data_IF_024104730386
#
_entry.id   IF_024104730386
#
_cell.length_a   1.000
_cell.length_b   1.000
_cell.length_c   1.000
_cell.angle_alpha   90.00
_cell.angle_beta   90.00
_cell.angle_gamma   90.00
#
_symmetry.space_group_name_H-M   'P 1'
#
loop_
_entity.id
_entity.type
_entity.pdbx_description
1 polymer ?
#
# COMPACT_ATOMS: atom_id res chain seq x y z
N UNK A 1 -1.10 10.15 14.20
CA UNK A 1 0.80 10.34 13.75
C UNK A 1 1.20 8.70 13.62
N UNK A 2 1.41 7.78 14.48
CA UNK A 2 2.46 7.23 14.81
C UNK A 2 1.15 6.33 13.96
N UNK A 3 -0.29 5.84 14.35
CA UNK A 3 -0.87 4.80 13.62
C UNK A 3 -1.26 5.14 11.95
N UNK A 4 -1.25 6.15 11.25
CA UNK A 4 -1.19 6.99 10.24
C UNK A 4 0.50 6.80 9.17
N UNK A 5 1.45 6.57 10.47
CA UNK A 5 2.67 6.44 9.55
C UNK A 5 3.19 4.63 9.29
N UNK A 6 2.42 4.26 10.56
CA UNK A 6 2.46 2.53 10.27
C UNK A 6 2.17 2.35 9.04
N UNK A 7 0.72 2.69 9.35
CA UNK A 7 -0.41 2.31 8.10
C UNK A 7 0.04 2.98 6.67
N UNK A 8 0.59 3.61 6.32
CA UNK A 8 1.42 4.14 5.06
C UNK A 8 2.09 3.34 4.58
N UNK A 9 3.06 2.80 5.64
CA UNK A 9 4.21 2.13 5.24
C UNK A 9 3.67 1.32 4.77
N UNK A 10 2.60 0.46 5.13
CA UNK A 10 1.61 -0.79 5.22
C UNK A 10 0.99 -0.49 4.15
N UNK A 11 0.07 0.75 3.47
CA UNK A 11 0.00 0.83 2.13
C UNK A 11 0.79 0.94 1.15
N UNK A 12 1.95 1.49 1.04
CA UNK A 12 2.95 1.71 0.06
C UNK A 12 3.41 0.19 0.05
N UNK A 13 3.67 -0.48 0.97
CA UNK A 13 4.32 -2.05 1.14
C UNK A 13 3.11 -2.75 -0.16
N UNK A 14 2.05 -3.12 0.51
CA UNK A 14 0.51 -3.77 0.10
C UNK A 14 0.54 -3.39 -1.83
N UNK A 15 0.45 -1.67 -1.86
CA UNK A 15 0.37 -1.32 -3.24
C UNK A 15 1.64 -1.44 -4.59
N UNK A 16 2.75 -0.97 -3.63
CA UNK A 16 4.15 -1.84 -4.36
C UNK A 16 4.28 -3.26 -4.66
N UNK A 17 4.13 -4.54 -3.61
CA UNK A 17 3.96 -6.01 -3.78
C UNK A 17 2.85 -5.74 -5.04
N UNK A 18 2.06 -5.26 -4.88
CA UNK A 18 0.63 -5.78 -5.61
C UNK A 18 1.03 -5.40 -7.10
N UNK A 19 1.43 -3.90 -7.09
CA UNK A 19 1.62 -3.30 -8.59
C UNK A 19 2.51 -3.99 -9.35
N UNK A 20 3.87 -4.59 -8.19
CA UNK A 20 5.11 -5.32 -8.97
C UNK A 20 4.81 -6.45 -9.34
N UNK A 21 3.35 -7.71 -8.73
CA UNK A 21 3.24 -8.51 -8.97
C UNK A 21 2.41 -8.32 -10.34
N UNK A 22 1.46 -7.59 -10.55
CA UNK A 22 0.87 -7.79 -11.41
C UNK A 22 1.50 -7.15 -13.29
N UNK A 23 2.46 -6.67 -13.04
CA UNK A 23 3.24 -5.59 -13.74
C UNK A 23 4.91 -6.82 -14.42
N UNK A 24 4.79 -7.81 -13.32
CA UNK A 24 5.99 -8.42 -13.53
C UNK A 24 7.25 -8.07 -13.97
N UNK A 25 7.42 -6.89 -13.50
CA UNK A 25 8.57 -5.98 -12.46
C UNK A 25 9.38 -6.66 -11.91
N UNK A 26 9.07 -7.61 -10.71
CA UNK A 26 9.71 -8.27 -9.82
C UNK A 26 9.67 -9.34 -10.16
N UNK A 27 10.91 -10.13 -10.57
CA UNK A 27 10.97 -12.12 -11.22
C UNK A 27 10.63 -12.43 -9.56
N UNK A 28 9.96 -13.82 -9.45
CA UNK A 28 9.78 -14.53 -8.76
C UNK A 28 11.05 -14.50 -7.39
N UNK A 29 12.10 -14.82 -8.67
CA UNK A 29 13.33 -14.53 -8.02
C UNK A 29 13.70 -13.68 -6.46
N UNK A 30 13.32 -12.34 -6.81
CA UNK A 30 13.18 -11.19 -6.07
C UNK A 30 12.11 -11.02 -5.54
N UNK A 31 11.44 -11.79 -4.96
CA UNK A 31 10.14 -12.01 -4.06
C UNK A 31 11.03 -13.10 -3.39
N UNK A 32 11.04 -13.73 -3.49
CA UNK A 32 11.75 -15.05 -2.78
C UNK A 32 13.53 -14.35 -1.99
N UNK A 33 13.68 -13.67 -2.73
CA UNK A 33 15.18 -12.75 -2.31
C UNK A 33 15.26 -12.16 -1.09
N UNK A 34 13.34 -11.45 -1.23
CA UNK A 34 12.55 -10.76 0.32
C UNK A 34 12.54 -12.16 1.21
N UNK A 35 11.48 -12.65 0.96
CA UNK A 35 11.58 -13.85 1.79
C UNK A 35 12.61 -14.41 2.80
N UNK A 36 13.64 -14.39 2.18
CA UNK A 36 14.72 -15.62 2.29
C UNK A 36 16.30 -14.85 2.70
N UNK A 37 16.18 -13.58 1.97
CA UNK A 37 17.22 -12.64 1.73
C UNK A 37 17.66 -12.04 2.93
N UNK A 38 19.07 -12.18 3.56
CA UNK A 38 19.32 -11.75 4.62
C UNK A 38 20.38 -10.31 3.98
N UNK A 39 19.74 -8.81 3.90
CA UNK A 39 20.17 -7.95 3.70
C UNK A 39 19.48 -6.82 2.73
N UNK A 40 20.33 -5.64 2.60
CA UNK A 40 19.44 -4.61 1.48
C UNK A 40 20.47 -4.60 0.41
N UNK A 41 19.77 -5.81 -0.23
CA UNK A 41 19.88 -6.52 -1.83
C UNK A 41 19.02 -6.41 -2.84
N UNK A 42 18.03 -6.55 -2.39
CA UNK A 42 16.98 -6.67 -3.55
C UNK A 42 16.26 -5.27 -3.80
N UNK A 43 15.48 -5.49 -4.93
CA UNK A 43 15.70 -4.46 -5.85
C UNK A 43 14.19 -3.78 -5.18
N UNK A 44 13.58 -4.78 -4.35
CA UNK A 44 11.85 -4.13 -3.23
C UNK A 44 12.89 -3.68 -2.21
N UNK A 45 13.86 -3.71 -1.48
CA UNK A 45 14.18 -3.20 -0.39
C UNK A 45 14.94 -1.33 -1.25
N UNK A 46 15.36 -1.34 -2.32
CA UNK A 46 15.90 0.04 -3.10
C UNK A 46 15.02 0.72 -3.39
N UNK A 47 13.78 0.35 -3.69
CA UNK A 47 12.46 1.07 -3.98
C UNK A 47 11.53 1.43 -3.07
N UNK A 48 11.44 0.30 -1.96
CA UNK A 48 11.18 0.85 -0.29
C UNK A 48 12.12 2.12 -0.01
N UNK A 49 13.21 1.91 -0.12
CA UNK A 49 13.93 2.91 0.60
C UNK A 49 13.92 4.18 -0.12
N UNK A 50 13.52 4.09 -1.97
CA UNK A 50 13.10 5.08 -2.41
C UNK A 50 11.76 6.03 -1.65
N UNK A 51 10.82 4.99 -1.90
CA UNK A 51 9.67 5.49 -1.23
C UNK A 51 10.12 6.37 0.19
N UNK A 52 10.43 5.88 1.11
CA UNK A 52 11.12 6.37 2.03
C UNK A 52 11.74 7.74 2.40
N UNK A 53 12.39 8.20 1.64
CA UNK A 53 13.13 8.96 1.16
C UNK A 53 11.91 10.39 0.42
N UNK A 54 11.32 9.22 -0.73
CA UNK A 54 10.51 10.48 -0.74
C UNK A 54 9.55 11.02 -0.58
N UNK A 55 8.83 10.16 0.52
CA UNK A 55 7.71 10.21 1.70
C UNK A 55 8.53 11.92 2.62
N UNK A 56 9.68 11.24 3.04
CA UNK A 56 10.10 12.09 4.01
C UNK A 56 10.30 13.50 3.81
N UNK A 57 11.25 13.73 2.48
CA UNK A 57 11.28 14.86 1.35
C UNK A 57 10.08 15.57 1.22
N UNK A 58 9.35 14.81 0.25
CA UNK A 58 7.76 15.61 0.62
C UNK A 58 7.29 16.08 1.71
N UNK A 59 7.36 15.46 2.83
CA UNK A 59 6.67 15.75 4.22
C UNK A 59 7.15 17.19 4.41
N UNK A 60 8.67 17.62 4.14
CA UNK A 60 9.08 18.73 4.37
C UNK A 60 8.77 20.10 4.03
N UNK A 61 7.99 19.22 2.61
CA UNK A 61 7.80 20.26 1.76
C UNK A 61 5.66 20.85 1.72
N UNK A 62 5.64 19.80 2.89
CA UNK A 62 4.43 19.86 3.30
C UNK A 62 3.01 19.46 2.21
N UNK A 63 3.45 18.15 1.85
CA UNK A 63 2.94 17.66 0.57
C UNK A 63 2.28 16.42 1.73
N UNK A 64 1.20 16.33 1.07
CA UNK A 64 0.51 14.81 1.43
C UNK A 64 1.84 13.30 1.32
N UNK A 65 1.57 12.63 1.96
CA UNK A 65 2.54 11.12 1.33
C UNK A 65 2.68 10.89 -0.04
N UNK A 66 3.59 10.83 -0.19
CA UNK A 66 3.83 10.09 -1.48
C UNK A 66 3.92 8.79 -1.47
N UNK A 67 3.28 7.69 -2.26
CA UNK A 67 3.31 6.49 -2.55
C UNK A 67 3.09 5.69 -3.69
N UNK A 68 3.61 4.94 -3.96
CA UNK A 68 3.45 4.22 -5.32
C UNK A 68 2.15 3.95 -5.82
N UNK A 69 1.57 4.53 -6.98
CA UNK A 69 0.62 4.95 -7.76
C UNK A 69 0.07 3.22 -8.38
N UNK A 70 -1.41 2.45 -8.44
CA UNK A 70 -1.51 1.17 -8.62
C UNK A 70 -1.77 1.73 -10.67
N UNK A 71 -1.94 2.81 -10.63
CA UNK A 71 -1.85 3.48 -11.91
C UNK A 71 -1.17 3.06 -12.59
N UNK A 72 0.52 3.62 -12.42
CA UNK A 72 1.82 3.49 -12.64
C UNK A 72 2.07 1.83 -13.44
N UNK A 73 1.51 0.81 -12.71
CA UNK A 73 1.11 -0.66 -13.22
C UNK A 73 0.48 -0.34 -15.28
N UNK A 74 -0.20 0.24 -15.22
CA UNK A 74 -0.98 0.19 -16.44
C UNK A 74 0.29 1.11 -17.48
N UNK A 75 0.50 1.69 -17.25
CA UNK A 75 1.99 2.53 -17.65
C UNK A 75 3.05 1.67 -17.92
N UNK A 76 3.64 0.68 -17.15
CA UNK A 76 4.49 -0.07 -16.72
C UNK A 76 4.16 -1.46 -18.04
N UNK A 77 2.82 -1.90 -17.75
CA UNK A 77 2.03 -2.62 -18.52
C UNK A 77 2.22 -2.09 -20.28
N UNK A 78 1.98 -0.48 -20.68
CA UNK A 78 2.45 -0.45 -22.07
C UNK A 78 4.07 -0.30 -22.33
N UNK A 79 4.77 -0.62 -21.57
CA UNK A 79 6.26 -0.83 -22.26
C UNK A 79 7.10 0.58 -21.33
N UNK A 80 6.84 0.99 -20.21
CA UNK A 80 7.55 2.04 -19.15
C UNK A 80 8.15 1.40 -18.19
N UNK A 81 9.15 0.41 -18.46
CA UNK A 81 9.58 -0.43 -17.59
C UNK A 81 11.39 0.00 -17.17
N UNK A 82 11.92 1.10 -17.94
CA UNK A 82 12.95 2.30 -17.43
C UNK A 82 12.86 3.43 -16.61
N UNK A 83 13.86 3.60 -15.85
CA UNK A 83 13.86 4.71 -15.05
C UNK A 83 13.81 5.89 -15.29
N UNK A 84 14.07 6.00 -17.39
CA UNK A 84 13.96 7.71 -17.81
C UNK A 84 12.77 7.59 -17.74
N UNK A 85 11.35 6.38 -17.76
CA UNK A 85 9.83 6.42 -18.08
C UNK A 85 9.56 7.59 -16.82
N UNK A 86 9.93 6.64 -15.67
CA UNK A 86 9.65 7.62 -14.16
C UNK A 86 10.09 8.98 -13.98
N UNK A 87 11.45 9.33 -14.47
CA UNK A 87 12.13 10.29 -14.54
C UNK A 87 11.70 11.42 -15.51
N UNK A 88 11.14 11.26 -16.91
CA UNK A 88 10.22 12.65 -17.60
C UNK A 88 8.98 12.64 -17.24
N UNK A 89 8.33 11.22 -16.43
CA UNK A 89 7.22 11.81 -16.16
C UNK A 89 6.86 12.66 -14.98
N UNK A 90 8.21 12.40 -13.71
CA UNK A 90 8.51 13.57 -12.68
C UNK A 90 8.47 14.56 -13.19
N UNK A 91 9.20 14.84 -14.41
CA UNK A 91 9.65 16.69 -15.00
C UNK A 91 8.30 16.79 -15.44
N UNK A 92 7.68 16.22 -16.11
CA UNK A 92 6.56 16.23 -16.77
C UNK A 92 5.19 17.08 -15.66
N UNK A 93 5.01 15.88 -14.74
CA UNK A 93 4.33 16.57 -13.66
C UNK A 93 4.45 17.65 -12.59
N UNK A 94 6.22 17.99 -12.72
CA UNK A 94 6.71 19.31 -11.83
C UNK A 94 6.69 20.81 -13.18
N UNK A 95 6.44 20.25 -14.34
CA UNK A 95 6.40 21.45 -15.32
C UNK A 95 4.65 21.39 -14.93
N UNK A 96 3.79 20.36 -15.22
CA UNK A 96 2.50 20.58 -15.05
C UNK A 96 1.97 21.27 -13.84
N UNK A 97 2.38 21.20 -12.55
CA UNK A 97 2.43 21.89 -11.65
C UNK A 97 2.38 23.16 -11.99
N UNK A 98 3.71 24.05 -12.05
CA UNK A 98 3.30 25.65 -12.44
C UNK A 98 2.07 25.75 -13.35
N UNK A 99 1.33 24.60 -14.04
CA UNK A 99 0.03 24.40 -15.11
C UNK A 99 -1.58 24.57 -14.07
N UNK A 100 -0.91 24.51 -13.18
CA UNK A 100 -1.59 24.05 -11.87
C UNK A 100 -3.07 24.79 -11.72
N UNK A 101 -2.95 26.11 -11.80
CA UNK A 101 -4.36 26.68 -11.74
C UNK A 101 -5.29 26.83 -13.17
N UNK A 102 -4.62 25.75 -14.44
CA UNK A 102 -5.64 25.45 -15.56
C UNK A 102 -5.99 24.11 -15.43
N UNK A 103 -5.23 23.04 -14.40
CA UNK A 103 -5.54 22.06 -14.01
C UNK A 103 -7.44 21.97 -13.13
N UNK A 104 -7.33 23.03 -12.18
CA UNK A 104 -8.44 23.15 -11.60
C UNK A 104 -9.50 24.00 -12.13
N UNK A 105 -9.63 23.99 -13.22
CA UNK A 105 -10.72 24.20 -14.52
C UNK A 105 -11.58 22.72 -14.61
N UNK A 106 -11.05 21.93 -14.59
CA UNK A 106 -11.46 20.86 -15.02
C UNK A 106 -12.12 20.20 -14.27
N UNK A 107 -13.79 19.65 -14.90
CA UNK A 107 -15.14 19.62 -13.54
C UNK A 107 -14.43 18.34 -12.90
N UNK A 108 -14.71 17.96 -11.80
CA UNK A 108 -14.31 16.79 -11.15
C UNK A 108 -15.72 15.73 -12.02
N UNK A 109 -16.50 16.02 -12.54
CA UNK A 109 -17.45 14.80 -13.36
C UNK A 109 -16.45 14.60 -14.61
N UNK A 110 -15.80 15.15 -14.86
CA UNK A 110 -14.67 14.42 -16.04
C UNK A 110 -13.27 13.18 -15.36
N UNK A 111 -13.27 13.32 -14.20
CA UNK A 111 -12.23 12.80 -13.38
C UNK A 111 -12.69 11.09 -13.26
N UNK A 112 -14.19 11.71 -12.43
CA UNK A 112 -14.90 10.67 -11.64
C UNK A 112 -14.73 9.22 -13.01
N UNK A 113 -15.10 8.90 -14.19
CA UNK A 113 -15.02 7.62 -14.27
C UNK A 113 -13.29 7.12 -14.75
N UNK A 114 -11.99 7.97 -14.70
CA UNK A 114 -11.17 7.54 -14.08
C UNK A 114 -10.73 6.92 -13.51
N UNK A 115 -11.21 8.04 -11.75
CA UNK A 115 -11.38 7.17 -10.54
C UNK A 115 -11.49 5.83 -10.25
N UNK A 116 -12.76 5.86 -10.77
CA UNK A 116 -14.01 4.87 -10.67
C UNK A 116 -13.32 3.46 -11.34
N UNK A 117 -12.85 3.45 -12.82
CA UNK A 117 -12.04 2.34 -13.49
C UNK A 117 -10.35 2.07 -11.76
N UNK A 118 -9.83 3.06 -12.06
CA UNK A 118 -8.35 2.95 -10.88
C UNK A 118 -9.27 2.13 -9.59
N UNK A 119 -9.96 2.11 -8.97
CA UNK A 119 -11.04 1.24 -7.73
C UNK A 119 -10.78 0.22 -8.23
N UNK A 120 -11.99 -0.41 -9.44
CA UNK A 120 -12.00 -1.72 -10.26
C UNK A 120 -10.43 -1.91 -10.20
N UNK A 121 -9.46 -1.44 -10.44
CA UNK A 121 -8.03 -2.24 -10.76
C UNK A 121 -7.42 -2.18 -9.74
N UNK A 122 -7.57 -1.62 -8.17
CA UNK A 122 -7.46 -2.07 -7.20
C UNK A 122 -8.30 -3.24 -6.61
N UNK A 123 -9.24 -3.40 -6.56
CA UNK A 123 -10.55 -4.21 -6.89
C UNK A 123 -9.57 -5.83 -6.66
N UNK A 124 -9.24 -6.09 -8.50
CA UNK A 124 -8.38 -7.26 -8.67
C UNK A 124 -7.27 -7.61 -7.83
N UNK A 125 -6.71 -6.94 -7.25
CA UNK A 125 -5.85 -7.61 -6.05
C UNK A 125 -6.58 -8.41 -5.36
N UNK A 126 -7.71 -8.56 -5.03
CA UNK A 126 -8.42 -9.50 -4.17
C UNK A 126 -8.88 -10.52 -4.59
N UNK A 127 -8.63 -10.64 -6.02
CA UNK A 127 -8.59 -11.76 -6.65
C UNK A 127 -7.35 -13.25 -6.62
N UNK A 128 -6.45 -12.21 -5.75
CA UNK A 128 -4.64 -12.95 -5.56
C UNK A 128 -4.95 -13.24 -3.78
N UNK A 129 -5.97 -13.38 -3.70
CA UNK A 129 -6.46 -13.92 -1.35
C UNK A 129 -6.53 -15.19 -2.03
N UNK A 130 -6.09 -15.59 -1.02
CA UNK A 130 -6.71 -17.42 -0.72
C UNK A 130 -7.62 -17.54 -0.45
N UNK A 131 -9.03 -17.06 -0.53
CA UNK A 131 -10.49 -17.50 -0.41
C UNK A 131 -10.86 -18.93 0.22
N UNK A 132 -10.29 -19.85 -0.18
CA UNK A 132 -10.29 -21.39 0.29
C UNK A 132 -9.83 -21.68 1.91
N UNK A 133 -8.67 -20.58 2.12
CA UNK A 133 -8.18 -20.57 3.41
C UNK A 133 -8.61 -19.46 4.40
N UNK A 134 -9.49 -19.93 5.58
CA UNK A 134 -10.28 -18.92 6.49
C UNK A 134 -9.69 -18.32 7.58
N UNK A 135 -8.10 -18.66 7.29
CA UNK A 135 -7.03 -17.88 8.10
C UNK A 135 -6.61 -16.75 7.44
N UNK A 136 -6.87 -16.69 5.57
CA UNK A 136 -6.06 -15.46 5.19
C UNK A 136 -7.59 -14.75 4.47
N UNK A 137 -8.70 -15.29 4.31
CA UNK A 137 -10.13 -14.72 3.80
C UNK A 137 -10.81 -14.22 5.08
N UNK A 138 -10.65 -14.78 6.15
CA UNK A 138 -11.63 -13.77 7.10
C UNK A 138 -10.72 -12.01 7.41
N UNK A 139 -9.26 -12.09 7.64
CA UNK A 139 -8.94 -10.92 7.74
C UNK A 139 -8.95 -9.91 6.53
N UNK A 140 -8.79 -10.87 5.78
CA UNK A 140 -8.68 -10.03 3.91
C UNK A 140 -10.59 -9.35 3.73
N UNK A 141 -11.61 -9.99 4.44
CA UNK A 141 -12.67 -9.58 4.33
C UNK A 141 -13.00 -8.01 5.45
N UNK A 142 -12.60 -8.11 6.50
CA UNK A 142 -12.95 -8.04 7.57
C UNK A 142 -11.97 -6.26 7.37
N UNK A 143 -10.57 -6.59 6.67
CA UNK A 143 -9.56 -5.39 6.37
C UNK A 143 -10.51 -4.68 5.09
N UNK A 144 -11.14 -5.03 4.02
CA UNK A 144 -11.78 -4.55 3.11
C UNK A 144 -12.83 -3.79 4.22
N UNK A 145 -13.76 -4.33 4.55
CA UNK A 145 -15.21 -3.91 5.42
C UNK A 145 -14.82 -2.89 5.87
N UNK A 146 -13.61 -3.26 7.20
CA UNK A 146 -13.73 -1.90 7.88
C UNK A 146 -13.24 -0.88 7.27
N UNK A 147 -12.08 -0.71 6.28
CA UNK A 147 -12.02 -0.19 5.16
C UNK A 147 -13.16 1.27 5.00
N UNK A 148 -13.98 0.48 4.08
CA UNK A 148 -14.71 1.39 3.45
C UNK A 148 -16.08 1.39 4.61
N UNK A 149 -16.30 1.09 5.94
CA UNK A 149 -17.11 1.39 7.07
C UNK A 149 -16.71 2.64 8.20
N UNK A 150 -15.52 3.06 7.90
CA UNK A 150 -14.23 3.76 9.16
C UNK A 150 -13.87 4.77 8.27
N UNK A 151 -13.83 4.75 7.17
CA UNK A 151 -13.57 5.91 5.90
C UNK A 151 -11.94 6.22 5.71
N UNK A 152 -10.95 5.10 6.33
CA UNK A 152 -10.26 5.20 6.88
C UNK A 152 -8.85 3.66 6.67
N UNK A 153 -8.25 4.14 5.75
CA UNK A 153 -7.26 3.37 5.25
C UNK A 153 -6.83 2.12 6.36
N UNK A 154 -6.26 3.67 7.27
CA UNK A 154 -5.52 2.96 8.61
C UNK A 154 -6.31 2.04 9.64
N UNK A 155 -7.63 2.72 10.01
CA UNK A 155 -8.68 1.70 10.48
C UNK A 155 -8.70 0.62 9.89
N UNK A 156 -8.51 0.75 8.72
CA UNK A 156 -9.31 -1.10 7.68
C UNK A 156 -7.65 -1.91 7.75
N UNK A 157 -6.43 -1.52 7.91
CA UNK A 157 -5.30 -2.01 7.56
C UNK A 157 -5.51 -2.49 9.54
N UNK A 158 -5.62 -1.84 10.22
CA UNK A 158 -5.27 -1.98 11.98
C UNK A 158 -6.52 -3.55 12.11
N UNK A 159 -7.91 -3.31 11.70
CA UNK A 159 -8.78 -4.59 11.70
C UNK A 159 -8.09 -5.45 11.10
N UNK A 160 -7.49 -5.90 10.21
CA UNK A 160 -6.95 -6.55 9.43
C UNK A 160 -5.98 -7.50 9.92
N UNK A 161 -4.70 -6.72 10.33
CA UNK A 161 -3.91 -7.09 11.08
C UNK A 161 -4.58 -7.93 12.75
N UNK A 162 -5.59 -7.36 13.28
CA UNK A 162 -6.12 -7.81 14.76
C UNK A 162 -6.56 -8.90 14.24
N UNK A 163 -8.04 -9.07 13.66
CA UNK A 163 -8.61 -10.38 12.74
C UNK A 163 -7.11 -11.50 11.88
N UNK A 164 -6.44 -11.16 11.77
CA UNK A 164 -5.14 -12.23 11.04
C UNK A 164 -4.39 -12.48 12.72
N UNK A 165 -4.14 -11.85 13.44
CA UNK A 165 -3.29 -11.95 14.39
C UNK A 165 -4.77 -13.16 15.63
N UNK A 166 -5.42 -12.83 15.74
CA UNK A 166 -6.39 -13.43 16.17
C UNK A 166 -7.01 -14.77 15.67
N UNK A 167 -7.45 -14.97 14.54
CA UNK A 167 -7.65 -15.87 13.61
C UNK A 167 -6.53 -16.69 13.74
N UNK A 168 -5.34 -16.01 13.55
CA UNK A 168 -3.95 -17.74 13.40
C UNK A 168 -3.66 -17.96 14.67
N UNK A 169 -3.79 -17.14 16.11
CA UNK A 169 -3.77 -18.14 17.30
C UNK A 169 -4.93 -18.92 17.64
N UNK A 170 -6.53 -18.62 17.27
CA UNK A 170 -7.54 -19.63 17.17
C UNK A 170 -6.97 -20.97 16.66
N UNK A 171 -6.28 -21.22 15.25
CA UNK A 171 -5.80 -22.25 14.79
C UNK A 171 -4.65 -22.63 14.82
N UNK A 172 -3.92 -22.35 16.37
CA UNK A 172 -2.98 -22.69 16.96
C UNK A 172 -1.49 -22.52 15.84
N UNK A 173 -1.60 -21.82 14.71
CA UNK A 173 -0.53 -21.48 14.09
C UNK A 173 0.34 -19.88 14.35
N UNK A 174 0.06 -19.55 15.91
CA UNK A 174 0.59 -18.29 16.45
C UNK A 174 2.11 -18.30 16.23
N UNK A 175 2.49 -18.96 15.65
CA UNK A 175 4.16 -19.19 15.84
C UNK A 175 4.39 -18.82 14.08
N UNK A 176 3.74 -18.99 13.28
CA UNK A 176 4.11 -18.19 11.84
C UNK A 176 4.03 -16.98 11.81
N UNK A 177 3.34 -16.19 12.42
CA UNK A 177 3.05 -14.61 12.95
C UNK A 177 4.26 -13.99 12.92
N UNK A 178 5.09 -13.35 11.89
CA UNK A 178 5.95 -12.51 12.88
C UNK A 178 6.24 -11.94 13.58
N UNK A 179 7.27 -11.66 14.23
CA UNK A 179 6.94 -10.92 15.75
C UNK A 179 6.38 -9.30 15.41
N UNK A 180 6.97 -8.60 14.56
CA UNK A 180 6.94 -7.00 13.86
C UNK A 180 5.30 -7.11 13.68
N UNK A 181 4.70 -8.15 13.09
CA UNK A 181 2.94 -8.09 13.10
C UNK A 181 2.19 -8.06 14.43
N UNK A 182 2.59 -8.85 15.25
CA UNK A 182 2.19 -8.86 16.98
C UNK A 182 2.59 -7.92 17.77
N UNK A 183 3.62 -7.17 17.51
CA UNK A 183 3.84 -5.56 18.12
C UNK A 183 3.10 -4.67 17.65
N UNK A 184 2.83 -4.62 16.03
CA UNK A 184 1.93 -3.49 15.15
C UNK A 184 0.67 -3.91 15.52
N UNK A 185 0.38 -4.84 15.87
CA UNK A 185 -1.03 -5.32 16.64
C UNK A 185 -1.43 -4.78 17.74
N UNK A 186 -0.58 -4.75 18.46
CA UNK A 186 -0.83 -4.36 20.03
C UNK A 186 -0.50 -2.82 19.89
N UNK A 187 0.71 -2.53 19.32
CA UNK A 187 -0.03 -0.81 18.87
C UNK A 187 -0.80 0.06 18.61
N UNK A 188 -1.76 -0.82 17.53
CA UNK A 188 -3.02 -0.49 17.13
C UNK A 188 -3.98 -0.59 18.08
N UNK A 189 -4.50 -1.66 18.90
CA UNK A 189 -4.68 -2.07 20.10
C UNK A 189 -4.97 -0.82 21.07
N UNK A 190 -3.65 -0.51 21.59
CA UNK A 190 -3.31 0.51 22.70
C UNK A 190 -3.70 1.56 21.88
N UNK A 191 -3.34 1.89 20.52
CA UNK A 191 -4.33 3.11 20.36
C UNK A 191 -4.90 3.26 19.82
N UNK A 192 -5.84 2.27 19.78
CA UNK A 192 -8.02 2.11 20.34
C UNK A 192 -8.13 2.47 21.59
N UNK A 193 -7.56 1.70 22.30
CA UNK A 193 -7.73 1.98 23.55
C UNK A 193 -7.53 3.55 24.19
N UNK A 194 -6.58 4.34 23.82
CA UNK A 194 -6.33 5.54 24.01
C UNK A 194 -7.11 6.64 23.37
N UNK A 195 -7.61 6.35 22.10
CA UNK A 195 -9.21 6.60 21.43
C UNK A 195 -10.07 6.57 22.14
N UNK A 196 -10.45 5.39 22.99
CA UNK A 196 -11.67 5.14 23.37
C UNK A 196 -11.96 5.54 24.75
N UNK A 197 -10.59 6.21 25.31
CA UNK A 197 -10.29 6.57 26.84
C UNK A 197 -10.57 8.01 26.56
N UNK A 198 -9.87 9.02 26.10
CA UNK A 198 -10.44 9.90 25.19
C UNK A 198 -11.40 10.90 24.40
#
# INVERSE_FOLDING_TARGET
IFAFSLSDTFDTLGTFIGTGRKTGIFSAEDERMLEEGSGFSSKMDKALFADAIGTSIGAIFGTSNTTTYVESAAGIGAGGRTGLTAVTTAVLLAASALLAPFVGIVPAAATAPALIIVGVMMLSSFADVQWDHLEEAVPAFFAGIFMALCYSISYGIAAGFIFYCFIKTLTGKSKEVHPILWVATGLFILNFIILAII
#
